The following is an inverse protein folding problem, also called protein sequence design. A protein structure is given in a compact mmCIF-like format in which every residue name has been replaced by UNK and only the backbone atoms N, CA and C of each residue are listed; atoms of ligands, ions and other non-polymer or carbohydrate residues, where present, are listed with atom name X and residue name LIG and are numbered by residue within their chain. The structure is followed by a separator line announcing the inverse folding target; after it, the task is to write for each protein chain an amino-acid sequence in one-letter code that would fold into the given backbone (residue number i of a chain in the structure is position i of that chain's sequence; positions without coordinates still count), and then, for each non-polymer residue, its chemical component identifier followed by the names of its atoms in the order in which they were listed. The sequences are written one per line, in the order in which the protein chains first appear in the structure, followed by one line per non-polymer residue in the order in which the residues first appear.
data_IF_945957597011
#
_entry.id   IF_945957597011
#
_cell.length_a   1.000
_cell.length_b   1.000
_cell.length_c   1.000
_cell.angle_alpha   90.00
_cell.angle_beta   90.00
_cell.angle_gamma   90.00
#
_symmetry.space_group_name_H-M   'P 1'
#
loop_
_entity.id
_entity.type
_entity.pdbx_description
1 polymer ?
#
# COMPACT_ATOMS: atom_id res chain seq x y z
N UNK A 1 -3.26 29.04 -13.99
CA UNK A 1 -3.41 27.35 -14.26
C UNK A 1 -2.36 26.67 -13.38
N UNK A 2 -1.52 27.38 -13.00
CA UNK A 2 -0.55 26.66 -11.69
C UNK A 2 -1.72 26.44 -10.45
N UNK A 3 -2.75 27.23 -9.87
CA UNK A 3 -3.31 27.25 -8.78
C UNK A 3 -4.30 26.21 -8.73
N UNK A 4 -5.00 25.79 -9.73
CA UNK A 4 -5.75 24.29 -9.76
C UNK A 4 -5.39 23.31 -9.64
N UNK A 5 -4.08 23.00 -10.56
CA UNK A 5 -3.67 22.10 -10.56
C UNK A 5 -2.96 21.91 -8.54
N UNK A 6 -2.37 23.01 -8.24
CA UNK A 6 -2.21 22.69 -6.56
C UNK A 6 -3.19 22.67 -5.60
N UNK A 7 -4.22 22.94 -6.04
CA UNK A 7 -5.84 23.00 -5.53
C UNK A 7 -6.25 21.43 -5.52
N UNK A 8 -6.20 21.13 -7.25
CA UNK A 8 -6.40 19.27 -7.16
C UNK A 8 -5.68 18.79 -6.26
N UNK A 9 -4.14 18.96 -6.51
CA UNK A 9 -2.98 18.32 -6.05
C UNK A 9 -3.52 18.27 -3.88
N UNK A 10 -3.88 19.30 -3.45
CA UNK A 10 -3.80 18.80 -1.84
C UNK A 10 -5.26 18.35 -1.77
N UNK A 11 -6.49 18.16 -2.45
CA UNK A 11 -7.26 17.63 -2.84
C UNK A 11 -7.51 16.39 -2.94
N UNK A 12 -6.33 15.26 -3.68
CA UNK A 12 -6.16 14.27 -4.08
C UNK A 12 -5.88 13.47 -3.09
N UNK A 13 -4.65 14.49 -1.83
CA UNK A 13 -3.56 13.82 -0.93
C UNK A 13 -4.85 14.16 0.39
N UNK A 14 -5.63 14.65 0.53
CA UNK A 14 -6.38 14.95 1.70
C UNK A 14 -7.76 13.71 1.41
N UNK A 15 -8.15 13.48 -0.11
CA UNK A 15 -9.38 12.74 -0.26
C UNK A 15 -9.13 11.04 0.04
N UNK A 16 -7.83 10.87 -1.49
CA UNK A 16 -7.91 9.88 -2.00
C UNK A 16 -6.70 8.80 -1.04
N UNK A 17 -5.63 9.81 -0.81
CA UNK A 17 -4.54 9.13 -0.59
C UNK A 17 -4.98 9.30 1.66
N UNK A 18 -5.55 9.72 1.90
CA UNK A 18 -6.52 9.95 3.03
C UNK A 18 -5.15 10.43 4.18
N UNK A 19 -3.59 11.35 3.19
CA UNK A 19 -2.96 11.82 4.03
C UNK A 19 -3.49 13.04 4.69
N UNK A 20 -3.76 13.13 5.82
CA UNK A 20 -4.05 14.51 6.64
C UNK A 20 -2.77 14.86 7.95
N UNK A 21 -2.44 16.31 7.72
CA UNK A 21 -2.13 16.47 9.26
C UNK A 21 -2.87 16.19 10.51
N UNK A 22 -1.87 15.13 11.51
CA UNK A 22 -2.39 14.55 12.71
C UNK A 22 -1.27 15.21 13.50
N UNK A 23 -1.54 16.50 14.76
CA UNK A 23 -0.17 17.13 15.62
C UNK A 23 0.71 17.33 14.97
N UNK A 24 0.68 18.25 14.06
CA UNK A 24 2.02 19.15 13.43
C UNK A 24 2.62 20.16 14.50
N UNK A 25 2.70 19.74 15.61
CA UNK A 25 3.05 20.85 16.59
C UNK A 25 4.85 20.84 16.75
N UNK A 26 5.39 20.46 16.54
CA UNK A 26 7.02 19.90 16.32
C UNK A 26 7.51 20.00 14.86
N UNK A 27 8.45 21.11 14.47
CA UNK A 27 9.27 20.67 13.15
C UNK A 27 9.75 19.59 13.25
N UNK A 28 9.91 18.89 13.92
CA UNK A 28 10.54 17.14 12.86
C UNK A 28 9.24 16.33 12.80
N UNK A 29 8.02 16.78 13.13
CA UNK A 29 7.04 15.92 12.65
C UNK A 29 6.43 16.57 11.44
N UNK A 30 6.77 18.14 11.25
CA UNK A 30 5.87 18.49 10.09
C UNK A 30 7.07 18.00 8.98
N UNK A 31 8.34 18.38 8.71
CA UNK A 31 8.90 17.83 8.02
C UNK A 31 8.55 16.35 7.45
N UNK A 32 9.06 15.44 8.51
CA UNK A 32 8.34 14.15 8.17
C UNK A 32 7.11 13.91 7.70
N UNK A 33 6.28 14.71 7.70
CA UNK A 33 4.48 14.36 7.08
C UNK A 33 4.59 14.78 5.57
N UNK A 34 5.55 16.28 5.43
CA UNK A 34 5.30 16.41 4.21
C UNK A 34 6.19 15.79 3.32
N UNK A 35 7.16 15.62 3.92
CA UNK A 35 8.12 14.33 3.13
C UNK A 35 7.57 13.16 2.57
N UNK A 36 6.61 12.95 4.05
CA UNK A 36 5.84 11.08 2.95
C UNK A 36 4.28 11.33 2.07
N UNK A 37 4.26 13.11 2.13
CA UNK A 37 2.75 13.34 1.39
C UNK A 37 3.51 13.66 0.15
N UNK A 38 4.26 14.08 0.34
CA UNK A 38 5.23 14.44 -0.92
C UNK A 38 5.61 13.03 -2.00
N UNK A 39 5.94 12.00 -0.96
CA UNK A 39 6.28 11.25 -1.88
C UNK A 39 5.14 10.17 -2.28
N UNK A 40 4.02 10.12 -1.40
CA UNK A 40 2.60 9.81 -1.35
C UNK A 40 2.16 10.51 -2.87
N UNK A 41 1.65 11.62 -3.25
CA UNK A 41 2.11 12.14 -3.98
C UNK A 41 2.07 11.94 -5.53
N UNK A 42 4.24 12.04 -5.43
CA UNK A 42 3.99 11.49 -6.52
C UNK A 42 4.13 9.89 -7.46
N UNK A 43 4.15 8.98 -6.43
CA UNK A 43 3.52 7.95 -6.58
C UNK A 43 2.17 8.40 -7.27
N UNK A 44 1.23 9.12 -6.39
CA UNK A 44 -0.20 8.90 -7.14
C UNK A 44 -0.34 9.63 -8.52
N UNK A 45 0.27 10.35 -8.87
CA UNK A 45 0.75 10.87 -10.09
C UNK A 45 1.30 10.64 -11.16
N UNK A 46 2.18 9.44 -10.92
CA UNK A 46 2.97 8.55 -11.44
C UNK A 46 1.91 7.44 -11.95
N UNK A 47 1.29 6.90 -11.06
CA UNK A 47 -0.06 5.62 -11.34
C UNK A 47 -1.47 6.38 -12.28
N UNK A 48 -1.64 7.77 -11.54
CA UNK A 48 -2.27 8.33 -12.87
C UNK A 48 -2.01 8.29 -14.15
N UNK A 49 -0.60 8.59 -14.09
CA UNK A 49 0.46 8.79 -15.75
C UNK A 49 0.25 7.78 -16.44
N UNK A 50 0.83 6.41 -15.82
CA UNK A 50 0.49 5.04 -16.16
C UNK A 50 -1.16 4.39 -17.04
N UNK A 51 -1.72 4.60 -15.91
CA UNK A 51 -3.08 4.72 -16.51
C UNK A 51 -3.35 5.12 -17.00
N UNK A 52 -3.34 6.57 -17.60
CA UNK A 52 -3.45 6.89 -18.58
C UNK A 52 -3.15 6.55 -20.47
N UNK A 53 -2.03 5.32 -20.10
CA UNK A 53 -1.88 4.91 -21.46
C UNK A 53 -1.97 3.20 -21.25
N UNK A 54 -2.51 2.79 -20.19
CA UNK A 54 -2.47 1.19 -20.44
C UNK A 54 -4.20 0.86 -20.34
N UNK A 55 -4.64 1.81 -19.59
CA UNK A 55 -5.89 1.42 -19.25
C UNK A 55 -7.10 3.13 -18.55
N UNK A 56 -7.44 3.36 -20.37
CA UNK A 56 -8.11 4.91 -20.48
C UNK A 56 -9.16 4.96 -19.28
N UNK A 57 -9.94 4.44 -18.96
CA UNK A 57 -10.83 4.35 -17.81
C UNK A 57 -10.86 4.12 -16.85
N UNK A 58 -9.59 3.62 -16.25
CA UNK A 58 -9.06 3.95 -14.65
C UNK A 58 -8.83 4.80 -13.99
N UNK A 59 -9.10 4.74 -13.12
CA UNK A 59 -8.57 6.52 -11.97
C UNK A 59 -8.11 5.54 -10.80
N UNK A 60 -6.49 6.34 -10.53
CA UNK A 60 -5.69 5.65 -9.73
C UNK A 60 -6.66 5.34 -8.10
N UNK A 61 -7.71 6.00 -7.72
CA UNK A 61 -8.77 5.81 -6.77
C UNK A 61 -9.05 4.21 -6.98
N UNK A 62 -9.76 4.09 -8.11
CA UNK A 62 -10.63 2.76 -8.25
C UNK A 62 -9.56 1.92 -7.98
N UNK A 63 -8.38 1.93 -9.17
CA UNK A 63 -6.96 1.08 -8.49
C UNK A 63 -6.83 0.81 -7.20
N UNK A 64 -6.85 1.53 -6.52
CA UNK A 64 -6.06 1.55 -5.02
C UNK A 64 -7.18 0.90 -4.66
N UNK A 65 -8.54 0.97 -4.75
CA UNK A 65 -9.46 0.33 -3.48
C UNK A 65 -9.66 -1.45 -3.64
N UNK A 66 -9.70 -1.36 -5.39
CA UNK A 66 -9.32 -3.22 -6.26
C UNK A 66 -8.48 -3.76 -5.51
N UNK A 67 -6.57 -2.92 -5.31
CA UNK A 67 -5.68 -3.93 -5.05
C UNK A 67 -5.80 -3.57 -2.53
N UNK A 68 -7.01 -2.97 -2.35
CA UNK A 68 -6.89 -2.97 -0.97
C UNK A 68 -7.26 -4.16 -0.58
N UNK A 69 -8.49 -5.05 -1.15
CA UNK A 69 -9.00 -6.50 -0.82
C UNK A 69 -7.58 -7.27 -1.07
N UNK A 70 -6.23 -7.04 -1.44
CA UNK A 70 -5.73 -7.67 -1.43
C UNK A 70 -4.70 -7.78 0.12
N UNK A 71 -4.84 -8.73 0.49
CA UNK A 71 -4.25 -8.31 2.25
C UNK A 71 -3.21 -9.31 2.31
N UNK A 72 -2.13 -8.73 3.19
CA UNK A 72 -0.88 -9.44 3.42
C UNK A 72 -1.37 -10.08 4.64
N UNK A 73 -0.70 -11.49 5.27
CA UNK A 73 -1.82 -12.18 6.32
C UNK A 73 -0.44 -12.90 6.94
N UNK A 74 -0.12 -12.36 8.01
CA UNK A 74 0.72 -13.72 8.86
C UNK A 74 0.71 -14.60 9.71
N UNK A 75 0.66 -16.22 9.28
CA UNK A 75 0.06 -17.26 9.21
C UNK A 75 1.00 -18.11 9.95
N UNK A 76 0.09 -18.29 11.68
CA UNK A 76 1.06 -19.18 12.27
C UNK A 76 0.79 -20.30 12.41
N UNK A 77 1.79 -21.45 12.78
CA UNK A 77 1.10 -22.95 12.32
C UNK A 77 1.93 -23.56 13.55
N UNK A 78 1.48 -23.90 14.86
CA UNK A 78 2.10 -25.11 15.97
C UNK A 78 3.00 -26.06 14.75
N UNK A 79 4.16 -26.04 15.40
CA UNK A 79 4.98 -27.42 15.04
C UNK A 79 5.15 -28.25 15.95
N UNK A 80 4.73 -29.94 15.60
CA UNK A 80 4.98 -30.44 16.54
C UNK A 80 6.15 -30.77 17.45
N UNK A 81 7.84 -29.83 17.55
CA UNK A 81 8.91 -29.95 17.96
C UNK A 81 8.18 -27.95 19.28
N UNK A 82 7.25 -27.83 19.04
CA UNK A 82 6.90 -26.94 20.18
C UNK A 82 7.07 -25.35 19.36
N UNK A 83 7.69 -25.74 18.19
CA UNK A 83 8.25 -24.32 17.53
C UNK A 83 6.95 -23.34 16.39
N UNK A 84 6.54 -22.30 16.82
CA UNK A 84 5.59 -21.66 15.91
C UNK A 84 6.96 -21.53 14.20
N UNK A 85 5.66 -21.60 13.02
CA UNK A 85 6.52 -21.49 11.65
C UNK A 85 5.31 -20.26 11.38
N UNK A 86 5.83 -19.08 11.22
CA UNK A 86 5.26 -17.77 10.64
C UNK A 86 5.46 -18.02 9.18
N UNK A 87 4.17 -17.49 8.47
CA UNK A 87 3.93 -17.33 7.31
C UNK A 87 3.61 -16.28 6.48
N UNK A 88 4.42 -15.26 6.12
CA UNK A 88 3.86 -13.68 5.75
C UNK A 88 3.79 -13.90 3.85
N UNK A 89 2.25 -13.72 3.93
CA UNK A 89 1.72 -14.24 2.60
C UNK A 89 0.86 -13.10 2.01
N UNK A 90 0.31 -13.21 0.93
CA UNK A 90 -0.59 -12.22 0.08
C UNK A 90 -1.71 -13.04 0.16
N UNK A 91 -3.13 -12.67 0.22
CA UNK A 91 -4.19 -13.27 -0.47
C UNK A 91 -3.98 -13.44 -1.91
N UNK A 92 -4.88 -14.78 -2.35
CA UNK A 92 -4.42 -15.14 -3.51
C UNK A 92 -5.39 -13.90 -4.70
N UNK A 93 -4.52 -13.32 -5.46
CA UNK A 93 -5.24 -12.14 -6.29
C UNK A 93 -6.47 -12.76 -7.43
N UNK A 94 -8.00 -12.56 -6.78
CA UNK A 94 -9.21 -12.20 -7.88
C UNK A 94 -8.56 -12.38 -9.39
N UNK A 95 -9.97 -12.59 -9.88
CA UNK A 95 -9.80 -12.31 -10.91
C UNK A 95 -9.88 -11.17 -11.32
N UNK A 96 -10.20 -9.84 -10.82
CA UNK A 96 -10.29 -8.79 -11.33
C UNK A 96 -8.93 -8.02 -10.62
N UNK A 97 -8.28 -8.47 -10.02
CA UNK A 97 -6.59 -8.04 -9.60
C UNK A 97 -5.87 -8.68 -10.95
N UNK A 98 -5.93 -9.52 -11.02
CA UNK A 98 -5.17 -10.55 -12.22
C UNK A 98 -5.36 -9.59 -13.46
N UNK A 99 -6.81 -9.19 -13.45
CA UNK A 99 -7.19 -7.96 -14.90
C UNK A 99 -6.19 -7.05 -15.16
N UNK A 100 -6.11 -6.52 -13.88
CA UNK A 100 -5.29 -5.07 -13.42
C UNK A 100 -3.64 -5.62 -13.36
N UNK A 101 -2.85 -6.41 -12.48
CA UNK A 101 -1.88 -6.55 -13.20
C UNK A 101 -1.47 -6.64 -13.97
N UNK A 102 -2.19 -7.71 -14.97
CA UNK A 102 -1.87 -7.59 -16.44
C UNK A 102 -1.97 -6.27 -17.44
N UNK A 103 -3.10 -5.56 -17.24
CA UNK A 103 -2.94 -4.43 -17.91
C UNK A 103 -1.93 -3.70 -17.63
N UNK A 104 -1.80 -2.87 -16.34
CA UNK A 104 -0.52 -2.32 -15.68
C UNK A 104 0.96 -3.01 -15.74
N UNK A 105 1.21 -4.44 -16.85
CA UNK A 105 2.53 -5.09 -16.40
C UNK A 105 3.25 -5.60 -15.32
N UNK A 106 2.39 -5.52 -14.05
CA UNK A 106 2.88 -5.73 -12.83
C UNK A 106 2.95 -7.10 -12.50
N UNK A 107 3.74 -7.58 -11.61
CA UNK A 107 4.22 -8.76 -11.62
C UNK A 107 4.37 -8.78 -9.94
N UNK A 108 3.76 -9.43 -9.12
CA UNK A 108 3.41 -9.59 -7.75
C UNK A 108 4.87 -10.17 -6.89
N UNK A 109 5.85 -9.08 -6.08
CA UNK A 109 6.92 -9.61 -5.64
C UNK A 109 6.73 -11.26 -5.13
N UNK A 110 7.86 -11.45 -4.79
CA UNK A 110 7.98 -13.10 -4.14
C UNK A 110 8.09 -12.96 -2.98
N UNK A 111 7.07 -13.82 -2.41
CA UNK A 111 6.60 -13.99 -1.20
C UNK A 111 8.08 -14.38 -0.35
N UNK A 112 8.13 -13.79 0.74
CA UNK A 112 9.16 -14.02 2.03
C UNK A 112 9.16 -15.51 2.10
N UNK A 113 10.94 -16.14 2.72
CA UNK A 113 10.82 -17.63 2.78
C UNK A 113 9.97 -17.81 4.25
N UNK A 114 9.13 -19.06 4.51
CA UNK A 114 8.92 -19.47 6.12
C UNK A 114 10.07 -19.29 7.01
N UNK A 115 9.35 -18.68 8.22
CA UNK A 115 10.60 -18.59 9.20
C UNK A 115 10.04 -19.40 10.53
N UNK A 116 10.79 -20.27 11.31
CA UNK A 116 10.62 -20.68 12.26
C UNK A 116 10.62 -19.98 13.58
N UNK A 117 9.81 -19.51 14.64
CA UNK A 117 10.67 -18.97 15.66
C UNK A 117 9.90 -20.13 16.84
N UNK A 118 11.29 -20.14 18.08
CA UNK A 118 10.83 -20.98 19.61
C UNK A 118 10.34 -19.85 20.01
N UNK A 119 8.92 -20.17 20.72
CA UNK A 119 8.19 -19.08 21.28
C UNK A 119 9.17 -18.73 22.62
N UNK A 120 9.40 -17.75 22.75
CA UNK A 120 9.46 -16.94 24.34
C UNK A 120 8.75 -15.44 24.33
N UNK A 121 8.58 -14.89 23.23
CA UNK A 121 8.71 -13.08 23.34
C UNK A 121 7.52 -13.09 22.07
N UNK A 122 6.56 -12.30 22.69
CA UNK A 122 5.36 -11.52 22.11
C UNK A 122 4.09 -11.98 21.65
N UNK A 123 3.33 -12.97 22.50
CA UNK A 123 1.95 -13.06 23.07
C UNK A 123 1.83 -11.73 24.06
N UNK A 124 1.87 -10.76 23.89
CA UNK A 124 1.51 -9.58 24.60
C UNK A 124 1.28 -8.25 23.62
N UNK A 125 -0.38 -8.13 23.65
CA UNK A 125 -1.22 -7.06 23.23
C UNK A 125 -1.58 -6.29 21.94
#
# INVERSE_FOLDING_TARGET
MLLGEVEQAFKEMKGDLLIRPIHHQKDTRIEAHIFVAFQAYCLNVTLKQRLKWLAPGLTPRAVIEKFKKMQMLDVHFPTTDGKQLVLTRYTQPEKEHKMLLSQMKFNLPKQPPPKITSNLEAIVK
#
